data_IF_820635968482
#
_entry.id   IF_820635968482
#
_cell.length_a   1.000
_cell.length_b   1.000
_cell.length_c   1.000
_cell.angle_alpha   90.00
_cell.angle_beta   90.00
_cell.angle_gamma   90.00
#
_symmetry.space_group_name_H-M   'P 1'
#
loop_
_entity.id
_entity.type
_entity.pdbx_description
1 polymer ?
#
# COMPACT_ATOMS: atom_id res chain seq x y z
N UNK A 1 7.32 -10.59 25.70
CA UNK A 1 6.47 -9.17 25.94
C UNK A 1 5.41 -9.22 25.00
N UNK A 2 4.33 -9.29 24.50
CA UNK A 2 3.48 -9.10 24.20
C UNK A 2 3.31 -8.14 23.39
N UNK A 3 3.06 -7.61 22.18
CA UNK A 3 2.94 -6.83 21.97
C UNK A 3 1.30 -6.36 21.29
N UNK A 4 0.82 -5.67 21.41
CA UNK A 4 -0.58 -4.73 20.43
C UNK A 4 0.48 -4.60 18.70
N UNK A 5 -0.67 -4.63 17.97
CA UNK A 5 0.03 -5.02 16.56
C UNK A 5 0.67 -3.27 15.99
N UNK A 6 0.17 -2.63 16.73
CA UNK A 6 1.12 -0.85 16.35
C UNK A 6 2.58 -0.71 16.47
N UNK A 7 2.57 -1.26 18.27
CA UNK A 7 3.67 -1.04 19.09
C UNK A 7 4.96 -2.39 17.85
N UNK A 8 4.13 -3.85 17.77
CA UNK A 8 4.79 -4.57 17.13
C UNK A 8 5.33 -4.05 15.93
N UNK A 9 4.59 -3.11 15.17
CA UNK A 9 4.86 -2.86 13.71
C UNK A 9 6.15 -2.21 13.73
N UNK A 10 5.96 -1.27 15.01
CA UNK A 10 7.34 -0.24 15.31
C UNK A 10 8.19 -1.15 15.36
N UNK A 11 8.25 -1.57 16.34
CA UNK A 11 9.60 -2.73 16.82
C UNK A 11 9.80 -3.61 15.59
N UNK A 12 9.42 -4.18 14.73
CA UNK A 12 9.65 -4.86 13.30
C UNK A 12 10.58 -3.98 12.67
N UNK A 13 9.88 -2.97 12.23
CA UNK A 13 10.64 -1.83 11.49
C UNK A 13 12.02 -1.76 12.22
N UNK A 14 12.45 -1.71 13.48
CA UNK A 14 13.54 -1.70 14.17
C UNK A 14 14.29 -2.68 13.89
N UNK A 15 14.00 -4.13 13.74
CA UNK A 15 14.47 -4.77 13.48
C UNK A 15 14.45 -6.11 14.66
N UNK A 16 13.25 -5.75 15.51
CA UNK A 16 13.53 -6.84 16.31
C UNK A 16 12.36 -8.17 16.40
N UNK A 17 12.61 -8.75 16.75
CA UNK A 17 11.32 -9.63 16.88
C UNK A 17 10.19 -9.54 17.76
N UNK A 18 9.32 -9.84 17.10
CA UNK A 18 7.90 -9.60 17.65
C UNK A 18 6.91 -10.44 17.88
N UNK A 19 6.51 -11.16 19.03
CA UNK A 19 4.98 -11.56 19.49
C UNK A 19 4.40 -10.64 19.88
N UNK A 20 3.00 -11.37 18.91
CA UNK A 20 1.51 -10.58 19.01
C UNK A 20 0.43 -11.47 20.12
N UNK A 21 0.00 -10.65 21.03
CA UNK A 21 -0.79 -11.16 21.65
C UNK A 21 -2.25 -11.57 20.55
N UNK A 22 -2.03 -10.69 19.68
CA UNK A 22 -3.56 -10.52 18.84
C UNK A 22 -2.93 -10.15 17.79
N UNK A 23 -3.75 -10.63 16.25
CA UNK A 23 -3.00 -10.26 15.14
C UNK A 23 -4.46 -10.24 14.18
N UNK A 24 -5.12 -8.74 13.99
CA UNK A 24 -5.88 -8.79 12.34
C UNK A 24 -4.96 -8.27 11.58
N UNK A 25 -4.90 -9.21 10.25
CA UNK A 25 -4.04 -8.71 9.15
C UNK A 25 -4.89 -8.03 8.17
N UNK A 26 -5.80 -8.22 8.91
CA UNK A 26 -6.88 -6.86 7.78
C UNK A 26 -6.76 -5.41 8.45
N UNK A 27 -7.08 -5.31 9.67
CA UNK A 27 -6.43 -4.30 9.81
C UNK A 27 -5.29 -3.86 9.72
N UNK A 28 -3.89 -4.71 9.92
CA UNK A 28 -2.59 -4.37 9.35
C UNK A 28 -2.66 -4.01 8.08
N UNK A 29 -3.20 -4.70 6.94
CA UNK A 29 -2.99 -3.82 6.00
C UNK A 29 -4.04 -2.77 5.54
N UNK A 30 -4.75 -2.51 6.13
CA UNK A 30 -5.91 -0.93 6.24
C UNK A 30 -4.98 -0.03 6.98
N UNK A 31 -4.29 -0.08 7.71
CA UNK A 31 -3.86 1.13 9.21
C UNK A 31 -2.32 1.16 8.09
N UNK A 32 -1.80 0.67 7.34
CA UNK A 32 -0.58 0.94 6.68
C UNK A 32 -0.88 1.55 5.42
N UNK A 33 -1.85 1.48 4.72
CA UNK A 33 -1.76 1.65 3.09
C UNK A 33 -3.39 3.24 3.46
N UNK A 34 -4.06 3.08 4.41
CA UNK A 34 -5.05 4.27 4.59
C UNK A 34 -4.37 5.47 4.56
N UNK A 35 -3.18 5.69 5.61
CA UNK A 35 -2.58 6.77 5.38
C UNK A 35 -1.82 7.54 4.21
N UNK A 36 -1.22 6.20 3.54
CA UNK A 36 -0.99 6.64 1.79
C UNK A 36 -1.93 6.95 1.03
N UNK A 37 -3.18 6.30 0.87
CA UNK A 37 -4.11 6.30 0.15
C UNK A 37 -4.68 8.35 0.30
N UNK A 38 -5.08 8.33 1.63
CA UNK A 38 -5.33 10.10 1.72
C UNK A 38 -4.27 10.64 1.16
N UNK A 39 -2.92 10.57 1.39
CA UNK A 39 -2.21 11.21 0.91
C UNK A 39 -1.89 11.05 -0.77
N UNK A 40 -1.76 10.09 -1.53
CA UNK A 40 -2.14 9.79 -2.66
C UNK A 40 -3.24 10.85 -3.66
N UNK A 41 -4.62 10.85 -2.53
CA UNK A 41 -5.86 11.36 -3.19
C UNK A 41 -4.88 12.72 -3.09
N UNK A 42 -4.99 12.99 -2.04
CA UNK A 42 -4.39 14.73 -1.65
C UNK A 42 -3.37 14.92 -2.89
N UNK A 43 -2.38 14.43 -3.54
CA UNK A 43 -1.35 14.87 -4.29
C UNK A 43 -1.94 14.64 -6.09
N UNK A 44 -3.32 13.78 -5.98
CA UNK A 44 -4.27 13.97 -7.42
C UNK A 44 -5.08 15.20 -7.60
N UNK A 45 -5.65 15.71 -6.79
CA UNK A 45 -7.35 16.65 -5.87
C UNK A 45 -7.07 17.68 -6.89
N UNK A 46 -5.79 18.26 -7.92
CA UNK A 46 -5.84 18.96 -8.57
C UNK A 46 -6.50 18.70 -10.03
N UNK A 47 -5.91 17.20 -10.44
CA UNK A 47 -5.99 16.81 -11.71
C UNK A 47 -4.47 16.99 -12.20
N UNK A 48 -3.39 17.46 -11.39
CA UNK A 48 -2.43 17.59 -11.66
C UNK A 48 -1.51 16.04 -11.78
N UNK A 49 -0.76 15.46 -13.07
CA UNK A 49 -0.87 14.12 -13.47
C UNK A 49 1.10 14.45 -13.35
N UNK A 50 1.34 13.87 -12.43
CA UNK A 50 3.03 13.64 -12.43
C UNK A 50 3.34 11.99 -12.80
N UNK A 51 4.17 12.23 -13.74
CA UNK A 51 4.56 10.82 -14.53
C UNK A 51 5.99 10.92 -13.82
N UNK A 52 6.32 9.46 -13.55
CA UNK A 52 7.82 8.97 -13.34
C UNK A 52 8.88 9.08 -14.26
N UNK A 53 9.59 10.02 -13.78
CA UNK A 53 10.83 10.26 -14.87
C UNK A 53 11.79 9.44 -15.06
N UNK A 54 12.35 7.97 -14.25
CA UNK A 54 12.84 7.08 -14.03
C UNK A 54 12.83 6.13 -15.50
N UNK A 55 11.58 6.29 -15.82
CA UNK A 55 11.20 4.94 -16.96
C UNK A 55 11.19 5.69 -18.25
N UNK A 56 11.98 7.24 -18.49
CA UNK A 56 11.82 7.94 -20.06
C UNK A 56 12.41 6.66 -21.08
N UNK A 57 13.45 5.34 -20.85
CA UNK A 57 14.24 4.92 -21.98
C UNK A 57 13.47 3.87 -22.80
N UNK A 58 12.16 3.33 -22.22
CA UNK A 58 11.62 1.98 -22.82
C UNK A 58 10.84 2.14 -23.51
N UNK A 59 10.13 2.70 -24.10
CA UNK A 59 9.41 3.29 -25.40
C UNK A 59 7.58 3.04 -24.59
N UNK A 60 7.74 3.03 -23.11
CA UNK A 60 6.64 2.85 -22.14
C UNK A 60 6.08 4.03 -22.09
N UNK A 61 4.86 4.53 -22.32
CA UNK A 61 4.00 5.82 -21.41
C UNK A 61 4.80 5.69 -19.85
N UNK A 62 5.41 6.89 -19.47
CA UNK A 62 6.01 6.73 -18.07
C UNK A 62 4.35 6.86 -17.17
N UNK A 63 4.62 5.55 -16.11
CA UNK A 63 3.79 5.26 -14.86
C UNK A 63 3.43 6.60 -14.03
N UNK A 64 2.08 7.08 -13.64
CA UNK A 64 1.81 8.08 -12.79
C UNK A 64 2.59 7.44 -11.46
N UNK A 65 3.28 8.20 -10.62
CA UNK A 65 4.17 8.24 -10.08
C UNK A 65 3.56 7.70 -8.21
N UNK A 66 2.22 7.71 -8.36
CA UNK A 66 1.99 6.92 -7.16
C UNK A 66 1.17 5.69 -7.11
N UNK A 67 0.90 5.44 -9.16
CA UNK A 67 0.50 3.94 -9.56
C UNK A 67 1.42 3.02 -9.33
N UNK A 68 2.77 3.58 -9.91
CA UNK A 68 3.54 2.37 -9.73
C UNK A 68 3.89 1.98 -8.31
N UNK A 69 3.92 2.81 -7.05
CA UNK A 69 4.54 2.04 -5.71
C UNK A 69 3.23 1.16 -5.34
N UNK A 70 2.18 1.89 -5.21
CA UNK A 70 0.76 1.07 -4.90
C UNK A 70 0.55 0.04 -5.55
N UNK A 71 0.98 -0.15 -6.88
CA UNK A 71 1.15 -1.81 -7.69
C UNK A 71 2.25 -2.17 -7.05
N UNK A 72 3.25 -1.78 -6.56
CA UNK A 72 4.07 -2.69 -5.67
C UNK A 72 3.57 -3.17 -4.47
N UNK A 73 3.25 -1.95 -3.95
CA UNK A 73 2.59 -2.77 -2.51
C UNK A 73 1.45 -3.81 -2.53
N UNK A 74 0.86 -3.72 -3.54
CA UNK A 74 -0.09 -5.17 -3.99
C UNK A 74 0.41 -6.32 -4.14
N UNK A 75 1.94 -6.20 -4.98
CA UNK A 75 2.33 -7.42 -5.33
C UNK A 75 2.74 -8.16 -4.07
N UNK A 76 3.42 -6.96 -2.80
CA UNK A 76 4.12 -7.76 -1.39
C UNK A 76 2.69 -8.00 -0.46
N UNK A 77 0.99 -7.42 -0.74
CA UNK A 77 0.01 -7.80 -0.09
C UNK A 77 -0.30 -9.22 -0.43
N UNK A 78 0.03 -9.48 -1.91
CA UNK A 78 -0.21 -11.30 -2.33
C UNK A 78 0.71 -12.21 -1.70
N UNK A 79 1.79 -11.31 -2.00
CA UNK A 79 3.09 -12.07 -1.36
C UNK A 79 2.90 -12.86 -0.04
N UNK A 80 2.68 -11.74 0.92
CA UNK A 80 2.29 -11.99 2.71
C UNK A 80 0.68 -12.56 2.57
N UNK A 81 -0.06 -12.57 1.51
CA UNK A 81 -0.96 -13.82 1.76
C UNK A 81 -0.35 -15.33 1.45
N UNK A 82 0.35 -15.34 0.81
CA UNK A 82 0.96 -16.67 0.31
C UNK A 82 2.08 -17.02 1.38
N UNK A 83 2.62 -16.33 1.62
CA UNK A 83 3.27 -16.55 2.99
C UNK A 83 2.45 -16.88 4.28
N UNK A 84 1.26 -16.41 4.98
CA UNK A 84 0.65 -16.83 5.48
C UNK A 84 -0.23 -17.66 4.88
N UNK A 85 -0.37 -18.20 4.53
CA UNK A 85 -1.07 -19.87 3.78
C UNK A 85 -0.02 -20.96 4.40
N UNK A 86 1.20 -20.27 3.45
CA UNK A 86 2.38 -21.10 4.17
C UNK A 86 2.70 -21.66 5.49
N UNK A 87 2.45 -20.41 6.19
CA UNK A 87 2.75 -20.91 7.76
C UNK A 87 1.23 -21.35 8.51
N UNK A 88 -0.05 -21.02 7.86
CA UNK A 88 -1.21 -22.02 8.15
C UNK A 88 -0.72 -23.19 7.93
N UNK A 89 -0.49 -23.69 7.16
CA UNK A 89 -0.30 -25.02 6.12
C UNK A 89 0.35 -25.79 7.19
N UNK A 90 1.32 -25.11 7.67
CA UNK A 90 2.20 -26.19 8.72
C UNK A 90 2.04 -26.38 9.74
N UNK A 91 0.66 -25.85 10.30
CA UNK A 91 0.39 -25.71 11.64
C UNK A 91 -0.61 -27.38 11.87
N UNK A 92 0.22 -27.93 13.24
CA UNK A 92 -1.00 -29.44 13.06
C UNK A 92 -2.19 -29.25 13.47
N UNK A 93 -3.19 -30.23 13.23
CA UNK A 93 -4.52 -30.33 12.95
C UNK A 93 -5.23 -29.75 14.39
N UNK A 94 -4.77 -29.63 16.16
CA UNK A 94 -4.96 -29.33 16.86
C UNK A 94 -4.58 -27.98 17.10
N UNK A 95 -4.05 -27.15 16.74
CA UNK A 95 -3.47 -25.65 16.51
C UNK A 95 -4.33 -25.01 15.69
N UNK A 96 -5.25 -25.57 14.82
CA UNK A 96 -6.25 -24.74 13.77
C UNK A 96 -7.45 -25.11 14.35
N UNK A 97 -8.38 -24.07 13.78
CA UNK A 97 -9.96 -23.94 13.76
C UNK A 97 -9.98 -25.09 13.15
N UNK A 98 -11.26 -24.97 13.72
CA UNK A 98 -12.29 -26.38 13.22
C UNK A 98 -12.40 -25.97 11.22
N UNK A 99 -12.57 -26.40 10.39
CA UNK A 99 -12.54 -26.38 9.39
C UNK A 99 -11.46 -25.26 8.44
N UNK A 100 -10.61 -24.65 9.40
CA UNK A 100 -9.51 -24.38 8.41
C UNK A 100 -9.01 -24.61 7.43
N UNK A 101 -8.55 -26.17 7.53
CA UNK A 101 -8.08 -26.77 6.32
C UNK A 101 -8.72 -26.97 5.29
N UNK A 102 -10.10 -27.00 5.15
CA UNK A 102 -11.27 -26.96 4.26
C UNK A 102 -11.02 -25.40 3.72
N UNK A 103 -11.05 -24.74 4.61
CA UNK A 103 -11.03 -23.10 3.82
C UNK A 103 -9.50 -22.57 3.11
N UNK A 104 -8.50 -23.57 3.51
CA UNK A 104 -7.30 -23.07 3.36
C UNK A 104 -6.79 -24.09 1.88
N UNK A 105 -7.85 -24.78 1.70
CA UNK A 105 -7.60 -25.67 1.13
C UNK A 105 -8.45 -25.36 -0.48
N UNK A 106 -9.52 -24.86 -0.41
CA UNK A 106 -10.13 -24.06 -1.21
C UNK A 106 -9.84 -23.14 -1.48
N UNK A 107 -9.44 -22.00 -0.95
CA UNK A 107 -8.28 -20.50 -1.16
C UNK A 107 -7.41 -20.71 -1.94
N UNK A 108 -6.99 -21.92 -1.98
CA UNK A 108 -5.16 -22.31 -2.61
C UNK A 108 -5.88 -22.50 -3.86
N UNK A 109 -7.06 -23.82 -3.60
CA UNK A 109 -7.67 -23.88 -4.93
C UNK A 109 -8.28 -23.44 -6.00
N UNK A 110 -8.28 -21.80 -5.35
CA UNK A 110 -9.35 -20.64 -6.41
C UNK A 110 -8.27 -20.25 -7.39
N UNK A 111 -8.59 -20.45 -8.37
CA UNK A 111 -7.38 -19.86 -9.30
C UNK A 111 -7.05 -18.28 -9.51
N UNK A 112 -7.80 -17.53 -9.25
CA UNK A 112 -7.52 -15.93 -8.54
C UNK A 112 -6.79 -16.02 -7.07
N UNK A 113 -6.34 -17.27 -6.47
CA UNK A 113 -5.38 -16.93 -5.21
C UNK A 113 -4.06 -16.77 -5.60
N UNK A 114 -3.29 -16.63 -6.07
CA UNK A 114 -2.02 -16.25 -7.08
C UNK A 114 -2.39 -14.80 -8.01
N UNK A 115 -3.56 -14.18 -7.99
CA UNK A 115 -3.39 -12.92 -8.89
C UNK A 115 -3.55 -11.93 -8.14
N UNK A 116 -2.32 -10.97 -7.96
CA UNK A 116 -2.30 -9.36 -7.33
C UNK A 116 -3.69 -8.94 -8.17
N UNK A 117 -4.33 -8.23 -7.63
CA UNK A 117 -5.23 -7.39 -7.71
C UNK A 117 -5.03 -6.13 -8.57
N UNK A 118 -5.76 -6.02 -9.93
CA UNK A 118 -5.54 -4.94 -10.65
C UNK A 118 -5.99 -3.47 -10.56
N UNK A 119 -4.66 -2.83 -9.87
CA UNK A 119 -5.05 -1.43 -9.82
C UNK A 119 -4.60 -0.65 -10.75
N UNK A 120 -5.79 0.22 -10.78
CA UNK A 120 -6.04 1.41 -11.85
C UNK A 120 -5.97 2.45 -11.63
N UNK A 121 -5.51 3.51 -12.54
CA UNK A 121 -5.30 5.32 -11.91
C UNK A 121 -6.67 5.64 -11.17
N UNK A 122 -7.83 5.39 -11.88
CA UNK A 122 -8.83 5.36 -10.66
C UNK A 122 -9.28 5.44 -9.45
N UNK A 123 -9.00 4.04 -9.09
CA UNK A 123 -8.53 3.77 -7.82
C UNK A 123 -7.67 4.91 -6.85
N UNK A 124 -7.05 5.43 -7.35
CA UNK A 124 -5.91 6.60 -6.55
C UNK A 124 -6.62 7.52 -6.22
N UNK A 125 -7.71 7.82 -7.19
CA UNK A 125 -8.58 9.12 -6.56
C UNK A 125 -9.69 8.86 -5.83
N UNK A 126 -9.95 7.91 -5.41
CA UNK A 126 -11.22 7.60 -4.02
C UNK A 126 -10.22 6.51 -3.18
N UNK A 127 -9.19 6.25 -3.03
CA UNK A 127 -8.42 5.27 -2.27
C UNK A 127 -8.92 3.42 -2.41
N UNK A 128 -10.02 3.79 -3.24
CA UNK A 128 -10.50 2.48 -2.83
C UNK A 128 -9.51 1.03 -3.48
N UNK A 129 -8.40 1.34 -3.61
CA UNK A 129 -7.66 0.21 -3.42
C UNK A 129 -6.79 -0.26 -2.60
N UNK A 130 -6.78 0.45 -1.29
CA UNK A 130 -6.85 -0.12 -0.28
C UNK A 130 -8.25 -0.72 0.33
N UNK A 131 -8.90 -1.20 -0.21
CA UNK A 131 -10.13 -2.05 -0.06
C UNK A 131 -9.81 -3.32 -0.70
N UNK A 132 -9.47 -3.35 -2.02
CA UNK A 132 -8.74 -4.21 -2.71
C UNK A 132 -7.91 -5.06 -2.07
N UNK A 133 -6.98 -4.24 -1.93
CA UNK A 133 -5.90 -4.95 -0.67
C UNK A 133 -6.28 -6.10 0.54
N UNK A 134 -7.45 -5.10 1.27
CA UNK A 134 -7.68 -6.00 2.29
C UNK A 134 -8.32 -7.27 1.81
N UNK A 135 -9.24 -6.81 0.72
CA UNK A 135 -9.84 -8.43 0.38
C UNK A 135 -9.22 -9.50 -0.25
N UNK A 136 -7.97 -9.06 0.02
CA UNK A 136 -6.45 -10.20 -0.83
C UNK A 136 -6.55 -10.98 0.55
N UNK A 137 -6.60 -10.31 1.51
CA UNK A 137 -5.74 -10.86 3.05
C UNK A 137 -7.26 -11.92 4.06
N UNK A 138 -8.14 -10.60 3.62
CA UNK A 138 -9.56 -11.56 4.55
C UNK A 138 -9.94 -12.73 4.62
N UNK A 139 -9.89 -13.73 3.66
CA UNK A 139 -10.23 -14.71 3.47
C UNK A 139 -9.03 -15.98 5.05
N UNK A 140 -7.89 -15.18 5.33
CA UNK A 140 -7.04 -15.60 6.01
C UNK A 140 -7.20 -15.07 7.47
N UNK A 141 -8.00 -13.85 7.84
CA UNK A 141 -7.85 -13.30 8.64
C UNK A 141 -8.50 -13.74 9.93
N UNK A 142 -9.61 -14.36 10.03
CA UNK A 142 -9.65 -15.32 11.32
C UNK A 142 -9.06 -16.13 12.06
N UNK A 143 -8.91 -17.32 10.39
CA UNK A 143 -8.08 -18.51 11.24
C UNK A 143 -6.70 -18.14 11.41
N UNK A 144 -6.03 -17.47 11.14
CA UNK A 144 -4.81 -16.90 11.34
C UNK A 144 -5.08 -16.10 12.80
N UNK A 145 -5.66 -14.80 13.29
CA UNK A 145 -5.98 -14.33 14.35
C UNK A 145 -6.31 -15.71 15.33
N UNK A 146 -6.99 -16.80 15.58
CA UNK A 146 -7.33 -17.58 15.70
C UNK A 146 -5.91 -18.39 16.68
N UNK A 147 -5.50 -18.56 15.21
CA UNK A 147 -3.73 -19.28 15.80
C UNK A 147 -3.02 -18.35 16.46
N UNK A 148 -2.99 -17.20 16.20
CA UNK A 148 -2.03 -16.55 17.42
C UNK A 148 -2.58 -16.29 18.08
N UNK A 149 -3.65 -16.05 18.78
CA UNK A 149 -4.22 -15.89 19.91
C UNK A 149 -3.90 -16.88 20.79
N UNK A 150 -4.13 -18.19 20.03
CA UNK A 150 -4.49 -19.40 20.88
C UNK A 150 -2.47 -19.77 21.46
N UNK A 151 -1.51 -19.06 20.75
CA UNK A 151 -0.10 -18.97 21.24
C UNK A 151 0.21 -18.89 22.58
N UNK A 152 1.02 -20.03 23.16
CA UNK A 152 1.62 -19.64 24.55
C UNK A 152 2.77 -18.24 24.78
N UNK A 153 1.99 -17.68 25.59
CA UNK A 153 2.75 -16.04 25.51
C UNK A 153 4.19 -16.53 25.60
N UNK A 154 5.24 -16.02 25.23
CA UNK A 154 6.62 -15.98 25.45
C UNK A 154 7.31 -17.19 24.68
N UNK A 155 8.22 -17.27 24.46
CA UNK A 155 9.04 -18.38 23.68
C UNK A 155 9.10 -19.68 24.48
N UNK A 156 8.15 -20.81 23.97
CA UNK A 156 8.17 -22.21 24.57
C UNK A 156 9.23 -23.03 23.91
N UNK A 157 10.04 -22.56 23.17
CA UNK A 157 11.06 -23.60 22.81
C UNK A 157 11.63 -22.66 21.22
N UNK A 158 13.01 -23.00 20.79
CA UNK A 158 13.56 -22.78 19.66
C UNK A 158 12.98 -23.01 18.29
N UNK A 159 12.42 -24.55 18.55
CA UNK A 159 11.76 -25.30 17.30
C UNK A 159 10.38 -24.82 17.19
N UNK A 160 9.60 -24.46 18.18
CA UNK A 160 8.24 -23.20 18.40
C UNK A 160 8.59 -22.01 18.00
N UNK A 161 9.12 -21.95 16.91
CA UNK A 161 8.91 -20.76 15.91
C UNK A 161 7.61 -19.90 16.02
N UNK A 162 7.30 -19.65 17.09
CA UNK A 162 5.68 -19.22 16.67
C UNK A 162 4.85 -18.54 15.79
N UNK A 163 4.16 -18.55 15.14
CA UNK A 163 3.80 -17.88 13.73
C UNK A 163 3.50 -16.29 14.12
N UNK A 164 3.84 -16.18 15.50
CA UNK A 164 4.33 -14.69 15.29
C UNK A 164 5.38 -13.76 14.54
N UNK A 165 6.11 -14.92 15.46
CA UNK A 165 7.59 -14.80 15.37
C UNK A 165 7.96 -14.75 13.89
N UNK A 166 7.57 -15.69 12.91
CA UNK A 166 7.76 -16.38 11.44
C UNK A 166 7.02 -14.88 10.61
N UNK A 167 5.68 -14.23 11.30
CA UNK A 167 5.20 -13.05 10.70
C UNK A 167 5.84 -12.30 10.58
N UNK A 168 6.92 -11.51 11.81
CA UNK A 168 7.66 -10.80 12.19
C UNK A 168 9.01 -10.36 11.52
N UNK A 169 9.52 -11.90 11.40
CA UNK A 169 10.80 -12.16 10.82
C UNK A 169 10.56 -11.98 9.05
N UNK A 170 9.84 -12.08 8.93
CA UNK A 170 9.93 -12.88 6.95
C UNK A 170 8.81 -11.90 6.41
N UNK A 171 7.28 -12.49 7.05
CA UNK A 171 5.98 -12.48 6.19
C UNK A 171 6.00 -10.31 5.74
N UNK A 172 5.83 -10.01 6.78
CA UNK A 172 5.39 -8.30 6.90
C UNK A 172 6.69 -7.55 6.48
N UNK A 173 8.24 -8.18 6.35
CA UNK A 173 9.01 -7.36 6.32
C UNK A 173 9.03 -6.65 5.07
N UNK A 174 8.68 -7.34 3.63
CA UNK A 174 8.53 -6.54 2.34
C UNK A 174 7.07 -6.08 2.11
N UNK A 175 6.14 -5.84 2.49
CA UNK A 175 4.79 -5.21 3.17
C UNK A 175 5.36 -3.83 3.75
N UNK A 176 6.23 -4.27 4.99
CA UNK A 176 6.54 -2.99 5.57
C UNK A 176 7.68 -1.94 4.80
N UNK A 177 8.86 -2.67 3.82
CA UNK A 177 9.88 -1.52 3.21
C UNK A 177 8.81 -0.98 2.11
N UNK A 178 7.78 -1.78 0.94
CA UNK A 178 7.30 -0.39 -0.12
C UNK A 178 6.18 -0.05 0.88
N UNK A 179 5.73 0.13 1.62
CA UNK A 179 4.85 0.96 2.43
C UNK A 179 5.71 2.32 3.17
N UNK A 180 7.15 2.30 3.71
CA UNK A 180 7.99 2.83 3.91
C UNK A 180 8.53 3.50 2.81
N UNK A 181 8.85 3.07 1.51
CA UNK A 181 9.30 3.15 0.62
C UNK A 181 8.56 4.38 0.00
N UNK A 182 7.23 3.91 0.00
CA UNK A 182 5.92 5.34 -0.73
C UNK A 182 5.94 6.37 -0.07
N UNK A 183 5.66 6.31 1.37
CA UNK A 183 6.08 7.17 2.68
C UNK A 183 6.93 7.84 2.36
N UNK A 184 8.00 7.62 2.59
CA UNK A 184 9.70 8.18 2.21
C UNK A 184 9.66 8.90 0.81
N UNK A 185 8.35 8.86 -0.34
CA UNK A 185 8.65 9.56 -1.23
C UNK A 185 7.82 10.83 -1.53
N UNK A 186 6.38 10.38 -0.93
CA UNK A 186 5.40 11.26 -0.73
C UNK A 186 5.67 12.95 -0.24
N UNK A 187 6.75 13.22 0.07
CA UNK A 187 7.30 14.50 0.89
C UNK A 187 7.84 14.95 -1.13
N UNK A 188 8.62 14.42 -1.34
CA UNK A 188 9.00 14.59 -2.88
C UNK A 188 8.29 14.87 -4.17
N UNK A 189 6.98 13.93 -3.50
CA UNK A 189 5.95 13.97 -4.89
C UNK A 189 4.87 15.60 -4.36
N UNK A 190 4.80 15.47 -3.07
CA UNK A 190 4.18 17.14 -3.17
C UNK A 190 5.16 18.21 -3.03
N UNK A 191 5.96 18.14 -2.99
CA UNK A 191 6.80 19.46 -3.78
C UNK A 191 6.78 19.63 -5.54
N UNK A 192 6.94 18.05 -5.85
CA UNK A 192 6.65 18.64 -7.29
C UNK A 192 5.75 18.55 -7.82
N UNK A 193 4.24 18.39 -7.00
CA UNK A 193 3.24 19.09 -7.21
C UNK A 193 2.68 20.60 -7.06
N UNK A 194 3.69 21.02 -6.00
CA UNK A 194 3.84 22.56 -5.85
C UNK A 194 4.18 23.23 -7.20
N UNK A 195 5.52 22.28 -7.34
CA UNK A 195 6.01 23.25 -8.43
C UNK A 195 5.28 23.71 -9.88
N UNK A 196 4.61 21.77 -10.12
CA UNK A 196 4.20 21.83 -11.61
C UNK A 196 2.77 23.41 -11.30
N UNK A 197 1.78 23.13 -10.37
CA UNK A 197 0.92 24.22 -9.90
C UNK A 197 1.24 25.59 -9.91
N UNK A 198 2.71 26.27 -9.77
CA UNK A 198 3.29 27.14 -9.95
C UNK A 198 3.73 27.08 -11.12
N UNK A 199 4.07 26.48 -11.66
CA UNK A 199 4.03 26.62 -13.26
C UNK A 199 2.96 26.86 -14.44
N UNK A 200 1.91 26.20 -13.97
CA UNK A 200 0.41 26.82 -14.39
C UNK A 200 0.29 27.91 -14.39
N UNK A 201 0.23 28.34 -12.91
CA UNK A 201 -0.47 29.75 -12.35
C UNK A 201 0.73 30.63 -13.21
N UNK A 202 1.39 30.72 -13.67
CA UNK A 202 2.56 31.50 -14.00
C UNK A 202 2.57 31.40 -16.21
N UNK A 203 2.29 29.78 -16.66
CA UNK A 203 1.80 29.85 -17.90
C UNK A 203 0.53 30.97 -17.94
N UNK A 204 -0.33 30.30 -17.38
CA UNK A 204 -1.76 31.36 -17.58
C UNK A 204 -1.77 32.66 -17.25
N UNK A 205 -1.19 33.08 -16.41
CA UNK A 205 -0.82 34.57 -16.03
C UNK A 205 -0.21 35.29 -17.55
N UNK A 206 0.53 34.69 -17.84
CA UNK A 206 1.39 34.91 -19.24
C UNK A 206 0.65 34.98 -20.54
N UNK A 207 -0.53 33.67 -20.51
CA UNK A 207 -1.16 34.23 -21.68
C UNK A 207 -2.12 35.46 -21.33
N UNK A 208 -2.66 35.60 -20.30
CA UNK A 208 -3.33 36.74 -19.49
C UNK A 208 -3.01 38.15 -20.36
N UNK A 209 -1.90 38.04 -19.73
CA UNK A 209 -1.19 39.66 -19.92
C UNK A 209 -0.74 39.40 -21.76
N UNK A 210 -0.56 38.67 -22.57
CA UNK A 210 -0.19 38.78 -23.77
C UNK A 210 -2.03 38.87 -24.55
N UNK A 211 -2.88 38.62 -23.81
CA UNK A 211 -4.43 38.98 -24.50
C UNK A 211 -4.52 40.34 -23.85
N UNK A 212 -4.43 40.73 -22.89
CA UNK A 212 -4.63 42.33 -22.75
C UNK A 212 -3.70 43.08 -23.38
N UNK A 213 -2.42 42.70 -23.72
CA UNK A 213 -1.80 43.20 -24.60
C UNK A 213 -2.05 43.71 -25.92
N UNK A 214 -2.69 42.46 -26.29
CA UNK A 214 -3.56 42.11 -28.17
C UNK A 214 -4.22 43.39 -28.14
N UNK A 215 -5.73 43.38 -26.90
CA UNK A 215 -6.75 43.92 -26.77
C UNK A 215 -6.18 45.33 -26.48
N UNK A 216 -5.00 45.75 -25.83
CA UNK A 216 -5.03 47.41 -25.68
C UNK A 216 -4.47 47.98 -27.12
N UNK A 217 -3.41 47.14 -27.97
CA UNK A 217 -3.32 47.57 -28.97
C UNK A 217 -4.07 47.09 -30.18
N UNK A 218 -4.85 46.70 -30.00
CA UNK A 218 -6.32 46.29 -30.88
C UNK A 218 -7.76 47.82 -30.63
N UNK A 219 -7.73 48.16 -29.55
CA UNK A 219 -8.49 49.49 -28.70
C UNK A 219 -7.78 50.71 -29.43
N UNK A 220 -6.67 51.11 -29.55
CA UNK A 220 -5.78 51.61 -29.52
C UNK A 220 -5.87 52.12 -31.11
N UNK A 221 -5.76 50.81 -31.97
CA UNK A 221 -6.02 51.10 -33.55
C UNK A 221 -7.35 51.64 -33.87
N UNK A 222 -8.29 50.95 -32.88
CA UNK A 222 -9.71 51.63 -33.54
C UNK A 222 -10.05 52.86 -32.79
N UNK A 223 -9.08 53.69 -32.20
CA UNK A 223 -9.33 54.76 -32.03
C UNK A 223 -10.22 54.68 -30.87
N UNK A 224 -10.40 53.85 -30.06
CA UNK A 224 -11.20 53.86 -28.73
C UNK A 224 -10.47 54.40 -27.12
#
# INVERSE_FOLDING_TARGET
MDFDQAEGREQRRQGWDVHYASFDLCAEVEAQCRPLAVEVQALLADGVRLADRRNFGDGVPPLLEPLRDVREIAKEVCGLRAAVVELLAKQSASGLPEGARDRLAALVRDPAHKTVPEIDESDLYDGSWVDLLVAVVEPLNSDLAAVVAAQPAGQVSELDVGLSDALSSDSLVGFDQRVVMLRNRLPGLRNRRQLALSGRALAKAAVQDRERERVAADMRRLRL
#
